data_IF_722310366407
#
_entry.id   IF_722310366407
#
_cell.length_a   1.000
_cell.length_b   1.000
_cell.length_c   1.000
_cell.angle_alpha   90.00
_cell.angle_beta   90.00
_cell.angle_gamma   90.00
#
_symmetry.space_group_name_H-M   'P 1'
#
loop_
_entity.id
_entity.type
_entity.pdbx_description
1 polymer ?
#
# COMPACT_ATOMS: atom_id res chain seq x y z
N UNK A 1 -14.85 -13.58 -78.30
CA UNK A 1 -14.96 -14.67 -77.90
C UNK A 1 -14.52 -14.72 -76.41
N UNK A 2 -15.16 -14.70 -75.38
CA UNK A 2 -14.81 -14.83 -74.58
C UNK A 2 -13.91 -15.95 -73.66
N UNK A 3 -12.78 -16.35 -72.95
CA UNK A 3 -12.87 -17.54 -72.70
C UNK A 3 -12.57 -17.28 -71.03
N UNK A 4 -13.29 -17.26 -69.96
CA UNK A 4 -12.68 -17.07 -68.71
C UNK A 4 -11.63 -18.04 -68.17
N UNK A 5 -10.74 -18.15 -67.76
CA UNK A 5 -9.90 -19.35 -67.16
C UNK A 5 -9.66 -18.24 -65.81
N UNK A 6 -9.81 -19.28 -64.57
CA UNK A 6 -9.80 -18.47 -63.14
C UNK A 6 -8.75 -18.52 -62.89
N UNK A 7 -8.27 -17.90 -61.88
CA UNK A 7 -7.22 -17.60 -61.17
C UNK A 7 -7.60 -17.01 -59.66
N UNK A 8 -7.11 -18.28 -58.58
CA UNK A 8 -7.52 -18.64 -57.14
C UNK A 8 -6.46 -17.62 -56.89
N UNK A 9 -6.60 -16.52 -56.13
CA UNK A 9 -5.72 -15.71 -55.60
C UNK A 9 -6.12 -15.91 -53.70
N UNK A 10 -5.32 -17.34 -53.59
CA UNK A 10 -5.79 -17.67 -52.03
C UNK A 10 -4.97 -16.75 -51.00
N UNK A 11 -5.07 -15.65 -50.74
CA UNK A 11 -4.23 -14.69 -50.06
C UNK A 11 -4.51 -15.28 -48.39
N UNK A 12 -3.33 -16.30 -47.93
CA UNK A 12 -3.25 -16.39 -46.51
C UNK A 12 -2.62 -15.26 -46.26
N UNK A 13 -3.58 -14.53 -45.29
CA UNK A 13 -3.65 -13.30 -43.97
C UNK A 13 -3.07 -14.11 -42.44
N UNK A 14 -1.80 -14.28 -43.00
CA UNK A 14 -0.74 -14.48 -42.12
C UNK A 14 -1.61 -13.75 -40.80
N UNK A 15 -2.07 -14.00 -40.03
CA UNK A 15 -2.98 -13.17 -38.78
C UNK A 15 -1.59 -13.68 -37.85
N UNK A 16 -0.96 -12.29 -37.57
CA UNK A 16 0.21 -12.12 -36.38
C UNK A 16 0.72 -12.93 -35.27
N UNK A 17 0.72 -13.67 -35.00
CA UNK A 17 1.57 -14.14 -33.73
C UNK A 17 2.75 -12.86 -33.97
N UNK A 18 2.54 -11.82 -33.34
CA UNK A 18 2.92 -10.94 -32.41
C UNK A 18 3.24 -11.91 -31.31
N UNK A 19 4.11 -12.84 -30.91
CA UNK A 19 4.47 -13.04 -29.25
C UNK A 19 4.89 -11.89 -28.30
N UNK A 20 4.07 -11.45 -27.85
CA UNK A 20 4.40 -10.19 -26.98
C UNK A 20 6.14 -11.27 -26.12
N UNK A 21 6.92 -10.91 -26.31
CA UNK A 21 8.07 -11.53 -25.55
C UNK A 21 8.00 -11.75 -24.12
N UNK A 22 7.82 -12.82 -23.65
CA UNK A 22 7.25 -13.07 -22.03
C UNK A 22 8.12 -12.17 -21.63
N UNK A 23 8.60 -11.25 -21.02
CA UNK A 23 9.18 -10.29 -19.96
C UNK A 23 9.88 -11.22 -18.93
N UNK A 24 11.58 -11.31 -19.30
CA UNK A 24 11.92 -12.18 -18.17
C UNK A 24 11.81 -12.15 -16.89
N UNK A 25 11.80 -12.78 -16.04
CA UNK A 25 11.35 -12.65 -14.67
C UNK A 25 12.81 -12.61 -14.05
N UNK A 26 12.78 -11.67 -12.77
CA UNK A 26 14.10 -11.35 -12.12
C UNK A 26 14.57 -12.48 -11.67
N UNK A 27 15.96 -12.39 -11.20
CA UNK A 27 16.54 -13.63 -10.76
C UNK A 27 16.56 -13.52 -8.92
N UNK A 28 16.04 -14.27 -8.28
CA UNK A 28 16.46 -14.01 -6.20
C UNK A 28 17.47 -13.35 -6.03
N UNK A 29 18.24 -13.83 -6.68
CA UNK A 29 20.04 -12.72 -6.66
C UNK A 29 19.53 -11.42 -6.79
N UNK A 30 18.99 -11.01 -7.99
CA UNK A 30 18.52 -9.86 -8.24
C UNK A 30 17.70 -9.07 -7.39
N UNK A 31 16.41 -9.51 -6.68
CA UNK A 31 15.86 -9.25 -6.14
C UNK A 31 16.29 -8.34 -4.58
N UNK A 32 16.99 -9.69 -4.19
CA UNK A 32 17.98 -9.70 -3.16
C UNK A 32 18.82 -8.67 -2.95
N UNK A 33 19.41 -8.63 -4.13
CA UNK A 33 20.57 -6.92 -3.88
C UNK A 33 19.67 -5.91 -4.05
N UNK A 34 18.68 -5.98 -4.55
CA UNK A 34 17.39 -4.78 -4.18
C UNK A 34 17.44 -4.28 -3.25
N UNK A 35 16.81 -5.79 -2.25
CA UNK A 35 16.73 -5.25 -0.42
C UNK A 35 17.39 -4.98 0.23
N UNK A 36 18.83 -4.92 -0.14
CA UNK A 36 20.21 -4.84 -0.04
C UNK A 36 20.12 -3.28 -0.13
N UNK A 37 20.04 -2.97 -1.44
CA UNK A 37 20.16 -1.31 -1.75
C UNK A 37 19.04 -0.39 -0.97
N UNK A 38 17.86 -0.99 -0.55
CA UNK A 38 16.71 -0.14 -0.27
C UNK A 38 16.90 -0.52 1.61
N UNK A 39 17.76 -1.06 1.77
CA UNK A 39 18.00 -1.16 3.60
C UNK A 39 16.90 -2.09 4.29
N UNK A 40 16.17 -2.93 3.51
CA UNK A 40 14.62 -3.65 3.78
C UNK A 40 15.30 -4.30 5.31
N UNK A 41 16.34 -5.08 5.20
CA UNK A 41 16.99 -6.07 6.85
C UNK A 41 17.20 -4.54 8.00
N UNK A 42 17.94 -3.39 7.51
CA UNK A 42 17.57 -2.61 8.91
C UNK A 42 16.45 -1.97 9.00
N UNK A 43 15.64 -2.12 8.20
CA UNK A 43 13.76 -1.36 8.65
C UNK A 43 13.19 -2.48 9.23
N UNK A 44 13.61 -3.92 8.95
CA UNK A 44 12.61 -4.96 9.78
C UNK A 44 13.46 -5.50 11.15
N UNK A 45 14.91 -4.56 11.16
CA UNK A 45 15.40 -4.51 12.29
C UNK A 45 14.74 -3.35 13.55
N UNK A 46 14.30 -2.32 13.03
CA UNK A 46 13.61 -0.79 13.64
C UNK A 46 12.56 -1.46 13.66
N UNK A 47 11.83 -2.26 13.27
CA UNK A 47 10.57 -2.22 13.13
C UNK A 47 10.14 -3.59 14.31
N UNK A 48 11.44 -4.36 14.23
CA UNK A 48 11.19 -5.26 15.84
C UNK A 48 11.59 -4.65 16.86
N UNK A 49 12.32 -3.62 16.89
CA UNK A 49 12.67 -2.89 17.64
C UNK A 49 11.61 -1.97 18.70
N UNK A 50 11.00 -1.44 17.49
CA UNK A 50 9.91 -0.72 18.25
C UNK A 50 8.85 -1.85 18.83
N UNK A 51 8.46 -3.19 18.20
CA UNK A 51 7.45 -3.96 18.67
C UNK A 51 7.71 -4.43 19.88
N UNK A 52 9.18 -4.98 19.67
CA UNK A 52 9.72 -5.55 20.90
C UNK A 52 9.35 -4.09 22.08
N UNK A 53 9.73 -2.86 21.87
CA UNK A 53 9.27 -1.46 22.86
C UNK A 53 8.25 -2.04 23.63
N UNK A 54 6.90 -1.89 22.63
CA UNK A 54 5.39 -2.39 22.80
C UNK A 54 5.20 -3.38 23.22
N UNK A 55 5.41 -4.46 22.85
CA UNK A 55 5.27 -5.90 23.89
C UNK A 55 5.90 -5.71 25.20
N UNK A 56 6.96 -4.91 25.63
CA UNK A 56 7.74 -5.52 26.92
C UNK A 56 6.97 -4.33 27.77
N UNK A 57 5.70 -2.98 27.11
CA UNK A 57 5.22 -2.47 28.08
C UNK A 57 3.81 -3.58 28.58
N UNK A 58 3.23 -4.10 27.26
CA UNK A 58 2.12 -4.54 27.41
C UNK A 58 2.20 -6.26 28.50
N UNK A 59 3.61 -7.00 28.21
CA UNK A 59 4.10 -7.35 28.95
C UNK A 59 5.20 -7.74 29.67
N UNK A 60 5.16 -7.09 30.98
CA UNK A 60 6.24 -6.63 31.77
C UNK A 60 6.95 -7.85 32.32
N UNK A 61 6.97 -8.97 32.38
CA UNK A 61 6.91 -10.16 33.04
C UNK A 61 7.95 -10.98 31.93
N UNK A 62 8.16 -10.48 30.78
CA UNK A 62 8.64 -10.85 29.71
C UNK A 62 9.87 -10.12 29.54
N UNK A 63 11.18 -10.80 29.50
CA UNK A 63 12.53 -9.07 28.97
C UNK A 63 12.24 -8.87 27.77
N UNK A 64 12.59 -7.55 27.44
CA UNK A 64 12.87 -7.21 26.29
C UNK A 64 13.45 -7.87 25.34
N UNK A 65 14.83 -8.44 25.75
CA UNK A 65 15.67 -9.55 24.64
C UNK A 65 14.96 -10.49 24.21
N UNK A 66 14.28 -10.90 24.69
CA UNK A 66 13.14 -12.03 23.70
C UNK A 66 12.04 -11.74 23.10
N UNK A 67 11.58 -10.44 22.92
CA UNK A 67 10.95 -9.63 21.84
C UNK A 67 11.92 -9.49 20.87
N UNK A 68 12.99 -9.72 21.29
CA UNK A 68 14.21 -8.57 19.82
C UNK A 68 14.62 -10.00 19.11
N UNK A 69 14.42 -11.52 19.62
CA UNK A 69 14.25 -12.37 19.01
C UNK A 69 13.16 -12.60 17.96
N UNK A 70 11.84 -11.94 17.74
CA UNK A 70 11.28 -12.35 16.99
C UNK A 70 11.73 -11.80 15.36
N UNK A 71 12.09 -10.68 15.22
CA UNK A 71 13.27 -11.04 13.85
C UNK A 71 14.52 -10.41 14.32
N UNK A 72 14.82 -11.42 14.69
CA UNK A 72 16.01 -11.54 14.37
C UNK A 72 17.08 -11.99 12.98
N UNK A 73 18.59 -12.13 12.98
CA UNK A 73 19.23 -12.14 11.78
C UNK A 73 18.71 -13.57 11.22
N UNK A 74 18.22 -14.61 11.43
CA UNK A 74 17.27 -15.74 11.10
C UNK A 74 15.94 -15.33 10.45
N UNK A 75 15.41 -14.68 11.49
CA UNK A 75 13.76 -14.31 10.72
C UNK A 75 14.10 -13.40 9.70
N UNK A 76 14.63 -12.46 9.84
CA UNK A 76 14.97 -11.59 8.77
C UNK A 76 15.21 -11.89 7.32
N UNK A 77 16.52 -13.00 7.37
CA UNK A 77 16.57 -13.97 6.03
C UNK A 77 15.45 -14.64 5.33
N UNK A 78 14.23 -14.87 6.76
CA UNK A 78 13.63 -15.94 6.50
C UNK A 78 11.92 -15.13 5.64
N UNK A 79 12.43 -13.94 6.36
CA UNK A 79 11.33 -12.83 5.92
C UNK A 79 11.83 -11.88 4.36
N UNK A 80 12.58 -12.11 3.78
CA UNK A 80 13.28 -11.56 2.90
C UNK A 80 13.24 -12.76 1.86
N UNK A 81 13.62 -13.94 2.43
CA UNK A 81 13.03 -15.26 0.82
C UNK A 81 11.39 -15.25 0.75
N UNK A 82 10.92 -14.98 1.77
CA UNK A 82 9.03 -14.98 1.65
C UNK A 82 8.89 -13.63 0.60
N UNK A 83 9.76 -12.54 0.49
CA UNK A 83 9.32 -11.58 -0.54
C UNK A 83 9.95 -11.57 -1.65
N UNK A 84 11.02 -12.17 -2.07
CA UNK A 84 11.04 -12.20 -3.49
C UNK A 84 10.20 -12.82 -4.23
N UNK A 85 9.66 -13.98 -3.97
CA UNK A 85 8.54 -14.31 -5.19
C UNK A 85 7.49 -13.23 -5.09
N UNK A 86 6.71 -12.72 -4.22
CA UNK A 86 6.46 -11.32 -4.40
C UNK A 86 6.82 -10.58 -5.47
N UNK A 87 8.10 -10.15 -5.24
CA UNK A 87 8.47 -9.16 -6.55
C UNK A 87 9.34 -9.31 -7.95
N UNK A 88 9.36 -11.32 -7.85
CA UNK A 88 9.24 -11.94 -8.98
C UNK A 88 7.62 -11.51 -9.84
N UNK A 89 6.83 -11.54 -8.98
CA UNK A 89 5.54 -12.03 -9.69
C UNK A 89 5.03 -10.55 -10.16
N UNK A 90 5.66 -9.46 -9.10
CA UNK A 90 4.88 -7.78 -9.87
C UNK A 90 5.86 -7.25 -11.03
N UNK A 91 7.14 -7.69 -11.10
CA UNK A 91 8.33 -6.77 -12.05
C UNK A 91 8.93 -7.76 -12.69
N UNK A 92 9.54 -6.99 -13.74
CA UNK A 92 10.57 -8.04 -14.64
C UNK A 92 11.67 -8.06 -14.51
N UNK A 93 12.35 -8.82 -14.73
CA UNK A 93 13.85 -8.33 -14.50
C UNK A 93 14.64 -7.21 -15.08
N UNK A 94 14.03 -6.48 -16.27
CA UNK A 94 14.42 -5.02 -16.80
C UNK A 94 13.65 -3.90 -15.47
N UNK A 95 13.17 -4.06 -15.23
CA UNK A 95 12.30 -3.05 -13.53
C UNK A 95 13.20 -3.72 -13.13
N UNK A 96 13.81 -4.89 -12.38
CA UNK A 96 14.38 -4.30 -10.92
C UNK A 96 15.72 -3.93 -11.33
N UNK A 97 16.11 -4.48 -12.35
CA UNK A 97 17.73 -3.41 -12.72
C UNK A 97 17.34 -2.08 -13.04
N UNK A 98 16.47 -1.63 -13.40
CA UNK A 98 16.13 -0.19 -13.44
C UNK A 98 15.55 0.63 -12.00
N UNK A 99 14.69 -0.46 -11.36
CA UNK A 99 14.88 0.08 -9.85
C UNK A 99 16.15 -0.10 -8.98
N UNK A 100 17.15 -1.32 -9.30
CA UNK A 100 18.32 -1.10 -8.84
C UNK A 100 19.33 0.00 -9.31
N UNK A 101 19.80 0.27 -10.56
CA UNK A 101 20.09 1.53 -11.19
C UNK A 101 19.58 2.70 -10.25
N UNK A 102 18.15 3.09 -10.31
CA UNK A 102 17.74 4.28 -9.54
C UNK A 102 18.16 4.12 -7.68
N UNK A 103 17.87 3.44 -7.05
CA UNK A 103 18.13 3.57 -5.41
C UNK A 103 19.92 3.51 -5.32
N UNK A 104 20.66 2.79 -6.25
CA UNK A 104 22.05 2.88 -5.96
C UNK A 104 22.15 4.76 -6.28
N UNK A 105 21.67 5.38 -7.10
CA UNK A 105 21.85 6.53 -7.24
C UNK A 105 22.13 7.50 -6.25
N UNK A 106 22.57 8.56 -6.02
CA UNK A 106 22.32 9.57 -5.10
C UNK A 106 20.88 10.33 -4.62
N UNK A 107 20.57 10.48 -5.40
CA UNK A 107 18.59 11.01 -5.41
C UNK A 107 17.85 9.52 -4.96
N UNK A 108 17.96 8.38 -5.58
CA UNK A 108 17.53 6.90 -4.77
C UNK A 108 17.43 6.85 -3.74
N UNK A 109 18.92 6.85 -3.14
CA UNK A 109 19.12 6.97 -1.60
C UNK A 109 18.65 8.02 -0.77
N UNK A 110 18.47 9.63 -1.61
CA UNK A 110 17.49 10.42 -0.73
C UNK A 110 16.17 10.02 -0.55
N UNK A 111 15.65 9.52 -1.76
CA UNK A 111 14.21 8.66 -1.85
C UNK A 111 14.12 8.01 -0.62
N UNK A 112 14.85 6.66 -0.45
CA UNK A 112 14.87 6.11 0.58
C UNK A 112 14.97 6.79 1.97
N UNK A 113 15.65 7.62 2.64
CA UNK A 113 15.97 8.31 3.43
C UNK A 113 14.97 9.36 3.93
N UNK A 114 14.52 10.27 2.74
CA UNK A 114 13.65 11.63 3.12
C UNK A 114 12.16 11.17 2.68
N UNK A 115 11.93 10.16 2.04
CA UNK A 115 10.26 9.95 1.97
C UNK A 115 9.46 9.54 3.06
N UNK A 116 10.21 8.78 3.72
CA UNK A 116 9.52 8.55 4.84
C UNK A 116 8.79 9.43 5.80
N UNK A 117 9.74 10.48 5.72
CA UNK A 117 9.44 11.87 6.72
C UNK A 117 8.56 12.92 6.02
N UNK A 118 8.93 13.04 4.43
CA UNK A 118 8.36 13.68 3.69
C UNK A 118 6.58 13.37 3.64
N UNK A 119 6.25 11.71 3.85
CA UNK A 119 5.09 11.35 3.70
C UNK A 119 4.72 11.88 4.86
N UNK A 120 5.21 11.68 5.91
CA UNK A 120 4.54 11.43 7.15
C UNK A 120 3.99 13.06 7.92
N UNK A 121 5.01 14.15 7.58
CA UNK A 121 4.71 16.02 7.20
C UNK A 121 3.82 15.85 6.60
N UNK A 122 2.99 15.40 5.06
CA UNK A 122 2.02 15.18 4.77
C UNK A 122 1.19 14.72 5.30
N UNK A 123 1.11 13.97 6.13
CA UNK A 123 -0.29 13.47 6.80
C UNK A 123 -0.17 14.14 7.48
N UNK A 124 0.33 15.12 8.14
CA UNK A 124 0.35 15.67 9.36
C UNK A 124 -0.37 17.39 8.71
N UNK A 125 0.17 17.97 7.71
CA UNK A 125 -0.62 18.75 6.81
C UNK A 125 -2.18 18.80 6.27
N UNK A 126 -1.94 17.17 5.78
CA UNK A 126 -3.70 16.87 5.50
C UNK A 126 -4.78 16.76 6.80
N UNK A 127 -4.49 16.04 7.78
CA UNK A 127 -5.29 15.95 8.99
C UNK A 127 -5.29 17.24 9.72
N UNK A 128 -4.08 18.81 9.20
CA UNK A 128 -4.80 20.34 10.01
C UNK A 128 -5.97 20.90 8.92
N UNK A 129 -5.81 20.89 7.87
CA UNK A 129 -6.41 21.25 6.82
C UNK A 129 -8.03 20.37 6.98
N UNK A 130 -7.89 19.52 7.30
CA UNK A 130 -9.07 18.34 7.65
C UNK A 130 -9.89 18.76 8.61
N UNK A 131 -9.39 18.98 9.81
CA UNK A 131 -9.81 20.29 10.62
C UNK A 131 -10.65 21.65 10.56
N UNK A 132 -9.65 21.70 10.40
CA UNK A 132 -9.74 23.64 9.93
C UNK A 132 -10.91 23.63 8.52
N UNK A 133 -11.20 22.72 7.74
CA UNK A 133 -12.25 22.75 6.68
C UNK A 133 -13.36 21.99 6.90
N UNK A 134 -13.76 21.16 8.12
CA UNK A 134 -14.64 20.63 8.88
C UNK A 134 -15.02 21.78 9.57
N UNK A 135 -14.40 22.45 10.51
CA UNK A 135 -15.34 23.16 10.85
C UNK A 135 -15.91 24.58 10.28
N UNK A 136 -15.08 24.71 9.41
CA UNK A 136 -15.72 25.79 8.42
C UNK A 136 -17.17 25.11 7.73
N UNK A 137 -17.13 24.12 7.30
CA UNK A 137 -18.37 23.19 6.76
C UNK A 137 -19.43 23.33 8.28
N UNK A 138 -19.74 23.14 9.41
CA UNK A 138 -20.33 22.93 10.21
C UNK A 138 -20.76 24.51 10.92
N UNK A 139 -19.86 25.56 10.54
CA UNK A 139 -20.45 26.69 11.08
C UNK A 139 -20.84 26.91 9.75
N UNK A 140 -20.70 27.08 8.67
CA UNK A 140 -21.95 27.08 7.35
C UNK A 140 -23.06 26.26 7.69
N UNK A 141 -23.02 25.04 8.09
CA UNK A 141 -24.35 24.54 8.33
C UNK A 141 -25.17 25.43 9.47
N UNK A 142 -24.33 25.42 10.26
CA UNK A 142 -25.08 26.27 11.47
C UNK A 142 -26.05 27.84 11.09
N UNK A 143 -25.07 28.17 10.70
CA UNK A 143 -25.71 29.37 10.11
C UNK A 143 -26.84 29.59 9.01
N UNK A 144 -26.92 28.55 8.10
CA UNK A 144 -28.03 28.18 7.78
C UNK A 144 -29.11 27.78 8.42
N UNK A 145 -28.55 26.90 9.72
CA UNK A 145 -29.70 26.85 10.54
C UNK A 145 -30.20 25.09 9.71
N UNK A 146 -29.67 24.39 8.98
CA UNK A 146 -29.75 23.08 8.85
C UNK A 146 -28.63 22.11 9.91
N UNK A 147 -28.02 22.71 10.89
CA UNK A 147 -27.36 22.39 12.10
C UNK A 147 -27.75 23.71 13.59
N UNK A 148 -27.95 22.82 14.28
CA UNK A 148 -28.31 24.13 15.42
C UNK A 148 -26.82 24.39 16.32
N UNK A 149 -26.79 25.06 17.07
CA UNK A 149 -25.69 25.47 18.17
C UNK A 149 -24.55 24.86 18.54
N UNK A 150 -25.13 23.63 19.06
CA UNK A 150 -24.20 22.59 19.25
C UNK A 150 -23.75 21.29 18.19
N UNK A 151 -24.10 21.76 16.96
CA UNK A 151 -23.73 21.24 15.76
C UNK A 151 -24.41 19.65 15.44
N UNK A 152 -25.55 19.87 16.14
CA UNK A 152 -26.70 19.07 15.87
C UNK A 152 -27.96 18.82 14.72
N UNK A 153 -28.55 18.38 13.95
CA UNK A 153 -29.90 18.04 13.54
C UNK A 153 -30.89 18.76 14.27
N UNK A 154 -31.85 19.73 14.06
CA UNK A 154 -32.47 20.17 14.78
C UNK A 154 -33.43 19.25 14.80
N UNK A 155 -34.17 18.53 16.39
CA UNK A 155 -35.29 17.46 16.44
C UNK A 155 -36.09 17.30 14.98
N UNK A 156 -36.09 16.60 13.95
CA UNK A 156 -37.38 16.39 12.96
C UNK A 156 -38.31 15.54 14.00
N UNK A 157 -39.14 16.01 13.81
CA UNK A 157 -40.82 15.27 14.33
C UNK A 157 -40.23 13.91 13.57
N UNK A 158 -40.11 13.01 13.25
CA UNK A 158 -40.15 11.85 12.70
C UNK A 158 -39.34 11.34 13.05
N UNK A 159 -38.48 10.97 14.54
CA UNK A 159 -37.57 10.29 15.21
C UNK A 159 -38.16 10.02 16.57
N UNK A 160 -39.34 10.72 16.92
CA UNK A 160 -40.01 10.65 18.00
C UNK A 160 -40.73 9.34 18.01
N UNK A 161 -40.89 8.34 16.94
CA UNK A 161 -41.96 7.40 16.84
C UNK A 161 -41.23 5.89 16.99
N UNK A 162 -40.09 5.81 17.48
CA UNK A 162 -39.64 4.56 18.16
C UNK A 162 -40.48 3.65 19.20
N UNK A 163 -41.36 2.69 18.53
CA UNK A 163 -42.21 2.24 19.53
C UNK A 163 -41.53 0.92 20.31
N UNK A 164 -41.66 1.07 21.90
CA UNK A 164 -40.75 -0.14 22.67
C UNK A 164 -40.56 -1.58 22.04
N UNK A 165 -39.87 -2.20 22.39
CA UNK A 165 -39.26 -3.23 21.91
C UNK A 165 -40.94 -3.94 23.11
N UNK A 166 -41.28 -5.63 22.12
CA UNK A 166 -42.26 -6.11 22.75
C UNK A 166 -41.95 -6.88 23.85
N UNK A 167 -42.24 -6.85 25.19
CA UNK A 167 -41.49 -7.35 26.74
C UNK A 167 -41.93 -9.35 26.12
N UNK A 168 -40.92 -9.69 26.50
CA UNK A 168 -40.15 -11.06 26.38
C UNK A 168 -40.87 -11.64 27.78
N UNK A 169 -41.93 -12.38 27.51
CA UNK A 169 -42.81 -13.23 28.85
C UNK A 169 -41.93 -14.16 28.93
N UNK A 170 -41.38 -14.02 30.45
CA UNK A 170 -40.79 -15.41 30.94
C UNK A 170 -41.16 -16.80 30.78
#
# INVERSE_FOLDING_TARGET
MHRWAGMFAAAVLAWGASGAAVAAQPSARQVRQLFEVMHLSQMFGQMNTQMAGVMSQAVPCVPASYWQGFIDAAGTEQLLDRMVPVYQQHFTAADVAGLLKFYKSALGQKVITQMPQTMAEGMQVGQQWGRERGEQMIRELQQKGTLDATGRCPASPAASGSAPPPAVAH
#
